data_IF_422505477401
#
_entry.id   IF_422505477401
#
_cell.length_a   1.000
_cell.length_b   1.000
_cell.length_c   1.000
_cell.angle_alpha   90.00
_cell.angle_beta   90.00
_cell.angle_gamma   90.00
#
_symmetry.space_group_name_H-M   'P 1'
#
loop_
_entity.id
_entity.type
_entity.pdbx_description
1 polymer ?
#
# COMPACT_ATOMS: atom_id res chain seq x y z
N UNK A 1 -4.00 -23.79 -14.12
CA UNK A 1 -5.44 -23.77 -13.45
C UNK A 1 -5.96 -22.98 -13.11
N UNK A 2 -7.02 -22.36 -13.46
CA UNK A 2 -7.56 -21.08 -13.07
C UNK A 2 -9.19 -22.09 -12.17
N UNK A 3 -9.54 -20.91 -10.97
CA UNK A 3 -10.29 -21.47 -10.04
C UNK A 3 -11.81 -21.75 -11.26
N UNK A 4 -12.25 -21.12 -11.60
CA UNK A 4 -13.64 -20.79 -12.81
C UNK A 4 -14.41 -19.68 -12.09
N UNK A 5 -13.79 -18.60 -11.72
CA UNK A 5 -14.92 -17.69 -11.16
C UNK A 5 -15.08 -16.31 -12.53
N UNK A 6 -16.54 -16.53 -12.72
CA UNK A 6 -16.67 -15.36 -13.89
C UNK A 6 -16.73 -14.19 -13.22
N UNK A 7 -17.15 -14.08 -11.48
CA UNK A 7 -17.30 -12.95 -10.93
C UNK A 7 -17.00 -12.88 -9.72
N UNK A 8 -15.93 -11.92 -9.12
CA UNK A 8 -15.41 -11.93 -7.59
C UNK A 8 -15.14 -10.79 -7.59
N UNK A 9 -15.21 -10.82 -6.41
CA UNK A 9 -14.82 -9.23 -5.36
C UNK A 9 -12.84 -9.50 -4.85
N UNK A 10 -12.72 -8.76 -4.89
CA UNK A 10 -11.04 -7.82 -4.32
C UNK A 10 -11.10 -7.24 -3.18
N UNK A 11 -10.21 -7.60 -2.06
CA UNK A 11 -9.69 -6.58 -0.87
C UNK A 11 -8.55 -6.97 -1.00
N UNK A 12 -8.19 -5.50 -0.51
CA UNK A 12 -6.63 -5.16 -0.77
C UNK A 12 -6.11 -4.30 0.27
N UNK A 13 -5.04 -3.95 1.44
CA UNK A 13 -4.31 -3.41 1.97
C UNK A 13 -2.91 -4.08 1.90
N UNK A 14 -2.02 -2.44 2.14
CA UNK A 14 -0.60 -2.74 1.91
C UNK A 14 -0.30 -2.72 -0.13
N UNK A 15 0.42 -3.21 -0.60
CA UNK A 15 0.90 -3.60 -1.48
C UNK A 15 -0.22 -4.36 -2.55
N UNK A 16 -1.02 -4.73 -1.89
CA UNK A 16 -2.51 -5.58 -2.11
C UNK A 16 -3.75 -4.40 -2.21
N UNK A 17 -3.51 -3.02 -1.86
CA UNK A 17 -4.78 -2.20 -2.55
C UNK A 17 -4.56 -1.70 -4.11
N UNK A 18 -2.74 -1.28 -4.09
CA UNK A 18 -2.82 -1.13 -5.46
C UNK A 18 -3.03 -2.43 -6.60
N UNK A 19 -2.81 -3.68 -6.26
CA UNK A 19 -3.63 -4.62 -7.09
C UNK A 19 -4.66 -4.76 -6.88
N UNK A 20 -5.82 -4.40 -5.68
CA UNK A 20 -6.57 -4.54 -6.46
C UNK A 20 -7.18 -3.46 -6.64
N UNK A 21 -6.67 -2.36 -6.63
CA UNK A 21 -7.55 -1.29 -7.74
C UNK A 21 -6.93 -1.45 -8.54
N UNK A 22 -5.86 -2.04 -9.32
CA UNK A 22 -5.38 -2.36 -10.58
C UNK A 22 -6.39 -3.33 -11.10
N UNK A 23 -6.86 -4.29 -10.52
CA UNK A 23 -7.88 -5.33 -10.92
C UNK A 23 -8.88 -4.99 -11.40
N UNK A 24 -9.58 -3.98 -10.34
CA UNK A 24 -10.79 -3.49 -9.67
C UNK A 24 -10.92 -2.66 -11.54
N UNK A 25 -10.20 -2.10 -12.32
CA UNK A 25 -9.81 -1.00 -13.15
C UNK A 25 -9.65 -1.71 -14.49
N UNK A 26 -9.23 -2.78 -14.13
CA UNK A 26 -8.91 -3.95 -15.42
C UNK A 26 -9.70 -4.73 -16.01
N UNK A 27 -10.28 -4.73 -14.77
CA UNK A 27 -11.17 -6.56 -15.37
C UNK A 27 -12.79 -6.08 -15.71
N UNK A 28 -13.50 -6.55 -16.11
CA UNK A 28 -14.81 -6.75 -15.75
C UNK A 28 -15.47 -7.56 -14.77
N UNK A 29 -14.60 -8.26 -15.02
CA UNK A 29 -15.21 -9.53 -14.14
C UNK A 29 -14.87 -9.83 -12.16
N UNK A 30 -14.35 -8.21 -11.96
CA UNK A 30 -14.11 -7.45 -10.87
C UNK A 30 -15.40 -6.53 -10.27
N UNK A 31 -16.16 -7.61 -9.56
CA UNK A 31 -17.82 -6.89 -9.32
C UNK A 31 -17.73 -5.98 -7.96
N UNK A 32 -16.90 -6.14 -6.96
CA UNK A 32 -16.73 -5.34 -6.22
C UNK A 32 -15.20 -5.22 -5.80
N UNK A 33 -14.97 -4.09 -5.10
CA UNK A 33 -13.85 -3.64 -4.11
C UNK A 33 -13.67 -3.16 -2.96
N UNK A 34 -13.00 -4.04 -2.11
CA UNK A 34 -12.85 -3.42 -0.40
C UNK A 34 -11.73 -2.97 -0.34
N UNK A 35 -11.26 -1.90 0.16
CA UNK A 35 -9.87 -0.92 0.93
C UNK A 35 -10.24 -0.59 1.73
N UNK A 36 -8.61 -1.33 2.70
CA UNK A 36 -8.21 -0.80 4.00
C UNK A 36 -7.28 0.15 4.20
N UNK A 37 -6.39 0.22 2.88
CA UNK A 37 -5.23 1.23 2.77
C UNK A 37 -5.52 2.09 0.72
N UNK A 38 -5.92 2.99 1.18
CA UNK A 38 -6.24 3.99 -0.08
C UNK A 38 -4.57 4.52 -0.52
N UNK A 39 -4.57 3.82 -1.93
CA UNK A 39 -3.10 3.89 -2.43
C UNK A 39 -2.71 5.88 -2.66
N UNK A 40 -3.86 6.53 -2.14
CA UNK A 40 -3.63 7.77 -3.32
C UNK A 40 -4.04 8.90 -2.12
N UNK A 41 -3.51 9.79 -1.47
CA UNK A 41 -3.67 10.60 -0.66
C UNK A 41 -3.33 11.95 -1.50
N UNK A 42 -2.77 12.15 -2.72
CA UNK A 42 -2.53 13.04 -3.48
C UNK A 42 -3.49 14.03 -3.71
N UNK A 43 -4.27 14.33 -3.11
CA UNK A 43 -5.78 15.10 -3.57
C UNK A 43 -6.04 15.66 -2.49
N UNK A 44 -6.09 15.61 -1.34
CA UNK A 44 -6.31 16.31 0.01
C UNK A 44 -5.60 17.03 0.66
N UNK A 45 -5.58 18.06 0.60
CA UNK A 45 -4.92 19.21 1.27
C UNK A 45 -5.44 19.32 2.78
N UNK A 46 -4.60 19.40 3.90
CA UNK A 46 -5.43 19.37 5.22
C UNK A 46 -5.81 20.88 5.25
N UNK A 47 -5.98 22.05 4.43
CA UNK A 47 -5.92 23.10 4.01
C UNK A 47 -7.31 23.36 3.88
N UNK A 48 -7.76 22.47 3.16
CA UNK A 48 -9.20 22.57 3.02
C UNK A 48 -10.43 22.99 4.71
N UNK A 49 -10.86 24.13 4.50
CA UNK A 49 -11.55 25.03 5.44
C UNK A 49 -13.14 23.74 5.76
N UNK A 50 -13.27 22.85 4.89
CA UNK A 50 -14.47 21.79 4.84
C UNK A 50 -14.38 20.58 5.61
N UNK A 51 -13.21 20.64 6.16
CA UNK A 51 -12.51 19.33 6.62
C UNK A 51 -12.98 19.72 8.00
N UNK A 52 -13.17 18.28 9.03
CA UNK A 52 -13.35 18.17 10.16
C UNK A 52 -11.86 18.32 10.88
N UNK A 53 -11.53 18.32 12.24
CA UNK A 53 -10.34 18.08 12.92
C UNK A 53 -9.98 17.06 12.72
N UNK A 54 -10.96 16.30 12.89
CA UNK A 54 -10.39 14.78 13.02
C UNK A 54 -10.24 14.40 11.59
N UNK A 55 -10.65 14.92 10.13
CA UNK A 55 -10.40 14.59 8.93
C UNK A 55 -8.66 15.57 8.50
N UNK A 56 -8.81 16.69 9.24
CA UNK A 56 -7.24 17.25 9.19
C UNK A 56 -5.66 16.08 9.45
N UNK A 57 -6.38 16.20 10.96
CA UNK A 57 -5.11 15.31 11.88
C UNK A 57 -5.24 14.00 10.84
N UNK A 58 -6.12 13.34 10.40
CA UNK A 58 -5.56 12.26 9.55
C UNK A 58 -4.91 12.35 8.47
N UNK A 59 -4.95 12.97 7.63
CA UNK A 59 -4.33 13.65 6.61
C UNK A 59 -3.03 13.63 6.91
N UNK A 60 -2.38 14.63 7.77
CA UNK A 60 -1.43 14.68 8.72
C UNK A 60 -0.50 13.71 9.44
N UNK A 61 -1.67 12.78 9.42
CA UNK A 61 -0.67 11.61 10.21
C UNK A 61 -0.55 10.51 9.02
N UNK A 62 -1.32 10.46 7.61
CA UNK A 62 -0.83 9.99 6.51
C UNK A 62 0.21 10.37 5.43
N UNK A 63 0.47 11.93 5.49
CA UNK A 63 1.48 12.56 5.48
C UNK A 63 2.78 12.15 6.24
N UNK A 64 2.91 12.26 7.40
CA UNK A 64 4.00 11.59 8.03
C UNK A 64 4.19 10.36 8.17
N UNK A 65 3.28 9.29 7.58
CA UNK A 65 3.42 7.34 8.15
C UNK A 65 4.21 7.00 7.02
N UNK A 66 4.53 7.67 5.65
CA UNK A 66 5.70 7.35 5.10
C UNK A 66 7.07 8.17 4.97
N UNK A 67 6.82 8.97 6.58
CA UNK A 67 8.59 9.25 6.15
C UNK A 67 9.45 8.84 6.69
N UNK A 68 10.63 9.08 6.89
CA UNK A 68 11.58 8.17 7.31
C UNK A 68 11.27 7.79 8.87
N UNK A 69 11.54 6.19 9.21
CA UNK A 69 12.77 5.51 8.27
C UNK A 69 12.09 4.58 7.53
N UNK A 70 10.25 4.38 7.78
CA UNK A 70 9.76 3.82 6.76
C UNK A 70 10.05 3.96 4.84
N UNK A 71 9.94 4.71 4.56
CA UNK A 71 10.73 5.41 2.96
C UNK A 71 12.23 4.46 2.72
N UNK A 72 12.77 4.16 3.98
CA UNK A 72 14.12 3.72 3.79
C UNK A 72 14.19 2.32 3.58
N UNK A 73 13.72 1.62 4.08
CA UNK A 73 13.06 0.01 3.27
C UNK A 73 12.48 -0.27 2.09
N UNK A 74 11.32 1.06 1.74
CA UNK A 74 10.79 0.74 0.22
C UNK A 74 11.96 1.28 -0.46
N UNK A 75 12.72 1.92 -0.36
CA UNK A 75 14.16 2.65 -1.43
C UNK A 75 14.82 1.39 -1.61
N UNK A 76 15.21 0.79 -0.45
CA UNK A 76 16.48 -0.67 -0.77
C UNK A 76 15.33 -1.62 -1.35
N UNK A 77 14.40 -1.75 -1.35
CA UNK A 77 13.45 -2.65 -1.75
C UNK A 77 13.27 -2.69 -2.96
N UNK A 78 12.98 -1.33 -3.84
CA UNK A 78 12.86 -0.53 -4.87
C UNK A 78 14.01 -0.17 -5.79
N UNK A 79 15.32 -0.36 -4.94
CA UNK A 79 16.26 0.29 -5.86
C UNK A 79 17.53 -0.73 -5.71
N UNK A 80 17.98 -1.92 -4.96
CA UNK A 80 18.37 -2.55 -4.59
C UNK A 80 18.29 -3.97 -3.97
N UNK A 81 16.94 -4.78 -4.65
CA UNK A 81 16.25 -5.84 -4.28
C UNK A 81 17.12 -7.09 -3.88
N UNK A 82 18.69 -6.98 -5.13
CA UNK A 82 18.83 -8.35 -4.55
C UNK A 82 20.10 -8.44 -3.73
N UNK A 83 20.40 -7.16 -3.29
CA UNK A 83 21.41 -6.51 -2.15
C UNK A 83 20.84 -6.86 -0.95
N UNK A 84 19.50 -6.25 -1.06
CA UNK A 84 19.06 -6.68 0.47
C UNK A 84 18.34 -8.31 0.80
N UNK A 85 17.36 -8.24 -0.61
CA UNK A 85 17.62 -10.07 -0.06
C UNK A 85 19.04 -11.20 0.24
N UNK A 86 20.03 -10.23 -0.05
CA UNK A 86 20.69 -11.22 0.48
C UNK A 86 21.39 -11.00 2.00
N UNK A 87 21.04 -9.94 2.19
CA UNK A 87 21.16 -9.24 3.41
C UNK A 87 20.31 -10.40 4.09
N UNK A 88 18.80 -9.89 4.01
CA UNK A 88 17.77 -10.45 5.12
C UNK A 88 18.29 -11.85 4.75
N UNK A 89 18.30 -12.50 3.90
CA UNK A 89 18.84 -13.71 3.80
C UNK A 89 19.89 -15.05 4.68
N UNK A 90 20.77 -13.64 4.81
CA UNK A 90 21.71 -13.95 5.53
C UNK A 90 21.90 -14.87 7.09
N UNK A 91 20.71 -14.42 7.76
CA UNK A 91 20.65 -14.54 9.00
C UNK A 91 18.90 -14.50 9.18
N UNK A 92 18.65 -15.54 10.00
CA UNK A 92 16.72 -15.22 10.81
C UNK A 92 16.80 -13.70 12.33
N UNK A 93 18.31 -13.38 12.03
CA UNK A 93 17.83 -12.26 13.02
C UNK A 93 18.14 -11.50 12.67
N UNK A 94 18.79 -10.95 11.06
CA UNK A 94 18.43 -9.65 10.02
C UNK A 94 17.28 -9.87 9.32
N UNK A 95 17.17 -10.99 9.24
CA UNK A 95 14.61 -11.35 8.67
C UNK A 95 14.62 -10.07 9.77
N UNK A 96 14.98 -10.92 10.75
CA UNK A 96 13.51 -10.58 12.35
C UNK A 96 13.96 -8.64 12.46
N UNK A 97 14.94 -8.10 12.00
CA UNK A 97 15.22 -6.42 12.51
C UNK A 97 15.06 -6.03 11.07
N UNK A 98 14.74 -6.62 10.17
CA UNK A 98 14.38 -6.38 8.75
C UNK A 98 12.51 -6.01 8.99
#
# INVERSE_FOLDING_TARGET
>A
MSLGFSRYAVQGGDVGSLIASTLATTYDSVAAIHLNLLPSLDRITSDDPSLSSSDKAAIERAEQRFLTPTTGAALLQSTRPATIGAMVSSSPLALLAW
#
